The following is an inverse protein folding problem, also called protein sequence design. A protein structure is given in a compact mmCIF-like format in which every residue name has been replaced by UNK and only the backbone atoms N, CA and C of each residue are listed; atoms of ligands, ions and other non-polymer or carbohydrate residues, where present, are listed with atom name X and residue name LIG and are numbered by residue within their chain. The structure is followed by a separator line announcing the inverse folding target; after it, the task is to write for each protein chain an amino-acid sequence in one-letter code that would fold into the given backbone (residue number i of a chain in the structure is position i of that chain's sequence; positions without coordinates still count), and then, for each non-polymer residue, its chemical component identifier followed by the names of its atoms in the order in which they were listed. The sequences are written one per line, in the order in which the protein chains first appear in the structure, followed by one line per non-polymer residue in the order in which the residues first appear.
data_IF_238938576640
#
_entry.id   IF_238938576640
#
_cell.length_a   1.000
_cell.length_b   1.000
_cell.length_c   1.000
_cell.angle_alpha   90.00
_cell.angle_beta   90.00
_cell.angle_gamma   90.00
#
_symmetry.space_group_name_H-M   'P 1'
#
loop_
_entity.id
_entity.type
_entity.pdbx_description
1 polymer ?
#
# COMPACT_ATOMS: atom_id res chain seq x y z
N UNK A 1 29.61 11.76 8.92
CA UNK A 1 28.55 10.58 9.45
C UNK A 1 27.56 10.58 9.24
N UNK A 2 26.70 9.98 8.41
CA UNK A 2 25.23 10.07 7.64
C UNK A 2 23.89 8.85 8.29
N UNK A 3 22.81 9.40 8.06
CA UNK A 3 21.77 8.62 8.96
C UNK A 3 20.70 8.51 7.87
N UNK A 4 20.83 7.71 7.34
CA UNK A 4 19.94 6.57 6.21
C UNK A 4 18.25 6.29 6.45
N UNK A 5 17.73 6.61 6.02
CA UNK A 5 16.03 6.25 5.71
C UNK A 5 15.58 6.01 4.47
N UNK A 6 14.51 5.15 4.45
CA UNK A 6 13.92 4.23 3.19
C UNK A 6 12.84 4.49 2.71
N UNK A 7 12.23 5.53 3.63
CA UNK A 7 10.99 6.00 3.10
C UNK A 7 11.46 7.75 2.89
N UNK A 8 10.36 8.68 1.97
CA UNK A 8 10.51 9.68 1.83
C UNK A 8 9.90 10.88 2.75
N UNK A 9 8.87 9.74 3.62
CA UNK A 9 8.40 10.75 4.64
C UNK A 9 9.21 10.48 5.85
N UNK A 10 9.87 9.29 5.83
CA UNK A 10 10.91 9.60 7.45
C UNK A 10 12.64 9.90 7.04
N UNK A 11 12.15 10.57 6.04
CA UNK A 11 13.76 11.41 5.35
C UNK A 11 13.41 12.75 5.58
N UNK A 12 12.41 13.67 5.80
CA UNK A 12 11.49 14.73 6.45
C UNK A 12 11.70 14.89 7.48
N UNK A 13 11.12 14.01 8.19
CA UNK A 13 10.20 13.42 9.49
C UNK A 13 11.24 13.76 10.82
N UNK A 14 12.74 12.90 10.38
CA UNK A 14 13.66 12.45 10.91
C UNK A 14 14.49 13.91 11.35
N UNK A 15 14.40 14.75 10.19
CA UNK A 15 15.35 15.99 11.12
C UNK A 15 14.41 16.98 11.76
N UNK A 16 13.10 16.95 11.68
CA UNK A 16 11.88 17.77 12.10
C UNK A 16 11.82 17.23 13.82
N UNK A 17 12.14 16.12 13.60
CA UNK A 17 12.09 15.30 15.31
C UNK A 17 13.08 15.99 15.75
N UNK A 18 14.61 15.62 15.40
CA UNK A 18 15.41 16.35 16.14
C UNK A 18 15.36 17.69 16.06
N UNK A 19 15.08 18.76 15.46
CA UNK A 19 15.04 20.41 15.69
C UNK A 19 13.76 20.63 16.87
N UNK A 20 12.82 19.40 16.74
CA UNK A 20 11.68 19.77 18.15
C UNK A 20 12.72 19.61 19.69
N UNK A 21 13.58 18.08 18.92
CA UNK A 21 14.30 18.01 20.46
C UNK A 21 14.92 18.38 20.70
N UNK A 22 16.06 19.31 20.04
CA UNK A 22 17.00 20.45 20.75
C UNK A 22 15.93 21.16 21.06
N UNK A 23 14.86 21.87 20.52
CA UNK A 23 14.31 23.02 20.94
C UNK A 23 13.83 22.48 22.84
N UNK A 24 13.52 21.04 23.08
CA UNK A 24 13.11 21.01 24.19
C UNK A 24 14.08 20.59 24.86
N UNK A 25 15.14 20.31 25.02
CA UNK A 25 16.58 19.97 25.57
C UNK A 25 16.76 21.81 25.29
N UNK A 26 16.70 22.51 24.95
CA UNK A 26 17.50 23.83 25.03
C UNK A 26 16.74 24.63 26.51
N UNK A 27 15.49 24.39 26.39
CA UNK A 27 14.07 24.91 27.41
C UNK A 27 14.51 23.98 28.68
N UNK A 28 14.78 22.64 28.85
CA UNK A 28 15.15 21.80 29.60
C UNK A 28 16.66 22.24 30.62
N UNK A 29 17.81 23.10 29.54
CA UNK A 29 18.83 23.38 29.99
C UNK A 29 18.28 24.83 31.12
N UNK A 30 17.86 25.42 30.01
CA UNK A 30 17.80 27.02 30.34
C UNK A 30 16.76 27.46 31.78
N UNK A 31 15.93 26.07 31.64
CA UNK A 31 15.04 26.32 32.75
C UNK A 31 15.46 25.92 34.16
N UNK A 32 16.82 25.28 34.19
CA UNK A 32 17.51 24.59 35.08
C UNK A 32 17.12 23.19 35.43
N UNK A 33 15.72 22.81 35.10
CA UNK A 33 14.73 21.70 35.57
C UNK A 33 15.17 19.95 35.15
N UNK A 34 16.77 19.96 34.12
CA UNK A 34 17.31 19.12 34.08
C UNK A 34 18.25 18.61 34.91
N UNK A 35 18.68 19.68 36.12
CA UNK A 35 18.95 19.15 37.32
C UNK A 35 18.33 18.71 38.04
N UNK A 36 17.22 18.72 38.18
CA UNK A 36 15.71 17.90 38.85
C UNK A 36 15.81 16.43 39.64
N UNK A 37 16.64 15.69 38.27
CA UNK A 37 16.81 14.17 38.45
C UNK A 37 18.11 13.95 39.94
N UNK A 38 19.33 14.78 39.53
CA UNK A 38 20.35 14.44 40.90
C UNK A 38 19.74 15.21 42.01
N UNK A 39 18.62 15.85 42.32
CA UNK A 39 17.99 16.19 43.50
C UNK A 39 17.34 15.17 44.18
N UNK A 40 16.54 14.39 42.90
CA UNK A 40 16.04 13.29 43.02
C UNK A 40 16.97 12.06 43.65
N UNK A 41 17.75 12.05 43.22
CA UNK A 41 18.74 10.63 42.95
C UNK A 41 18.96 10.65 44.77
N UNK A 42 19.70 12.26 45.27
CA UNK A 42 19.91 12.45 46.54
C UNK A 42 19.01 12.14 47.13
N UNK A 43 17.48 12.53 47.30
CA UNK A 43 16.55 12.52 48.08
C UNK A 43 15.92 11.06 48.43
N UNK A 44 16.14 10.22 47.10
CA UNK A 44 15.58 8.67 46.92
C UNK A 44 16.47 8.03 47.82
N UNK A 45 17.87 8.70 47.82
CA UNK A 45 19.07 7.32 48.30
C UNK A 45 18.89 7.62 49.71
N UNK A 46 18.59 8.79 50.34
CA UNK A 46 18.75 9.76 51.33
C UNK A 46 17.30 8.70 52.62
N UNK A 47 15.97 8.45 51.69
CA UNK A 47 15.07 7.78 51.86
C UNK A 47 15.10 6.45 52.17
N UNK A 48 15.61 5.87 51.12
CA UNK A 48 15.86 3.87 51.30
C UNK A 48 16.99 4.27 52.14
N UNK A 49 17.93 5.00 52.32
CA UNK A 49 19.01 4.98 54.05
C UNK A 49 18.40 5.22 55.50
N UNK A 50 17.37 5.63 55.55
CA UNK A 50 16.74 5.58 56.48
C UNK A 50 15.46 4.46 56.70
N UNK A 51 15.00 3.98 55.69
CA UNK A 51 14.15 2.47 55.62
C UNK A 51 14.73 1.04 55.85
N UNK A 52 15.95 1.28 55.88
CA UNK A 52 17.05 -0.31 55.99
C UNK A 52 16.89 0.01 57.48
N UNK A 53 16.96 -1.63 58.07
CA UNK A 53 17.49 -1.96 59.76
C UNK A 53 18.80 -1.37 59.76
N UNK A 54 19.19 -2.30 60.97
CA UNK A 54 20.14 -1.64 62.10
C UNK A 54 21.68 -2.93 61.19
N UNK A 55 20.89 -4.09 60.64
CA UNK A 55 21.73 -5.02 60.31
C UNK A 55 22.74 -4.83 58.80
N UNK A 56 22.74 -3.10 58.49
CA UNK A 56 23.36 -2.89 57.13
C UNK A 56 24.68 -2.28 57.60
N UNK A 57 25.64 -1.84 58.83
CA UNK A 57 26.57 -1.28 59.16
C UNK A 57 26.24 0.00 59.39
N UNK A 58 27.33 0.94 58.53
CA UNK A 58 27.63 2.29 58.57
C UNK A 58 26.50 3.36 57.16
N UNK A 59 25.31 3.41 57.91
CA UNK A 59 24.48 3.79 56.24
C UNK A 59 24.95 4.99 55.47
N UNK A 60 25.60 5.96 56.70
CA UNK A 60 26.11 7.26 55.74
C UNK A 60 27.50 6.94 54.78
N UNK A 61 27.95 5.93 55.04
CA UNK A 61 29.13 5.38 53.80
C UNK A 61 28.42 4.21 52.88
N UNK A 62 27.47 3.94 53.10
CA UNK A 62 26.84 3.07 52.19
C UNK A 62 26.17 3.95 51.54
N UNK A 63 24.97 4.79 51.63
CA UNK A 63 24.12 5.46 50.81
C UNK A 63 25.37 7.06 50.00
N UNK A 64 26.61 7.43 50.79
CA UNK A 64 27.40 8.28 49.97
C UNK A 64 27.80 7.61 48.97
N UNK A 65 28.66 5.76 48.70
CA UNK A 65 28.99 5.16 47.47
C UNK A 65 27.92 5.24 46.26
N UNK A 66 26.79 4.82 47.27
CA UNK A 66 25.68 4.80 46.02
C UNK A 66 24.92 5.98 45.30
N UNK A 67 24.95 7.28 46.01
CA UNK A 67 24.23 8.04 45.44
C UNK A 67 25.46 8.44 44.61
N UNK A 68 27.02 8.58 44.76
CA UNK A 68 27.85 8.84 43.89
C UNK A 68 27.96 8.10 42.48
N UNK A 69 28.62 6.57 42.96
CA UNK A 69 27.93 5.85 41.41
C UNK A 69 26.38 6.35 40.61
N UNK A 70 25.46 6.57 41.15
CA UNK A 70 24.51 6.68 40.99
C UNK A 70 24.28 8.34 39.80
N UNK A 71 24.81 9.21 40.45
CA UNK A 71 25.19 10.59 39.59
C UNK A 71 26.25 10.44 38.75
N UNK A 72 27.43 9.66 38.77
CA UNK A 72 28.39 9.50 37.83
C UNK A 72 27.62 8.40 36.54
N UNK A 73 26.59 7.79 36.84
CA UNK A 73 25.87 7.12 35.67
C UNK A 73 24.95 7.92 35.42
N UNK A 74 24.59 9.02 35.99
CA UNK A 74 23.48 10.05 35.26
C UNK A 74 24.20 11.16 34.50
N UNK A 75 25.67 11.21 35.01
CA UNK A 75 26.56 12.31 34.17
C UNK A 75 27.10 11.47 32.99
N UNK A 76 27.47 10.12 32.53
CA UNK A 76 27.46 9.88 31.33
C UNK A 76 26.58 9.30 30.61
N UNK A 77 25.25 9.37 30.78
CA UNK A 77 24.08 9.49 30.33
C UNK A 77 23.74 10.39 29.66
N UNK A 78 23.71 11.98 30.35
CA UNK A 78 23.45 13.10 30.03
C UNK A 78 24.17 13.05 29.02
N UNK A 79 25.83 13.11 29.09
CA UNK A 79 27.25 12.65 27.91
C UNK A 79 26.79 11.99 26.64
N UNK A 80 26.19 11.24 26.63
CA UNK A 80 26.13 10.22 25.74
C UNK A 80 24.62 10.50 24.94
N UNK A 81 23.80 10.37 25.73
CA UNK A 81 21.86 10.58 25.21
C UNK A 81 21.45 11.66 25.59
N UNK A 82 22.03 12.30 26.17
CA UNK A 82 21.30 13.59 26.80
C UNK A 82 21.53 15.15 25.33
N UNK A 83 22.80 15.26 25.90
CA UNK A 83 23.67 16.07 25.38
C UNK A 83 23.47 16.18 23.66
N UNK A 84 22.87 16.81 22.86
CA UNK A 84 23.29 16.92 21.18
C UNK A 84 24.59 17.66 21.05
N UNK A 85 25.34 16.57 19.90
CA UNK A 85 26.89 17.02 19.34
C UNK A 85 26.95 17.16 17.80
N UNK A 86 26.16 16.12 17.36
CA UNK A 86 26.27 15.60 15.99
C UNK A 86 25.27 16.18 15.12
N UNK A 87 26.07 17.57 13.89
CA UNK A 87 24.92 18.16 13.35
C UNK A 87 24.42 17.45 12.17
N UNK A 88 23.34 17.13 12.17
CA UNK A 88 22.20 16.66 11.09
C UNK A 88 20.98 17.51 9.70
N UNK A 89 21.41 17.51 8.90
CA UNK A 89 20.64 18.46 8.49
C UNK A 89 20.58 17.67 6.88
N UNK A 90 19.24 17.87 5.84
CA UNK A 90 18.67 17.24 4.79
C UNK A 90 20.26 16.80 4.06
N UNK A 91 21.02 16.97 3.65
CA UNK A 91 22.13 16.76 2.91
C UNK A 91 23.16 15.79 3.57
N UNK A 92 22.99 15.41 4.70
CA UNK A 92 23.76 14.35 5.63
C UNK A 92 22.83 12.94 6.02
N UNK A 93 21.83 13.66 5.84
CA UNK A 93 21.05 12.41 5.37
C UNK A 93 20.79 11.76 4.01
N UNK A 94 20.97 10.25 4.20
CA UNK A 94 20.96 9.62 2.89
C UNK A 94 19.77 8.64 2.50
N UNK A 95 18.90 8.86 1.37
CA UNK A 95 17.76 7.74 1.73
C UNK A 95 18.46 6.67 0.95
N UNK A 96 18.14 5.62 1.24
CA UNK A 96 18.93 4.69 0.81
C UNK A 96 17.94 3.44 -0.11
N UNK A 97 18.86 3.48 -1.43
CA UNK A 97 18.43 2.53 -2.51
C UNK A 97 18.39 1.91 -2.61
N UNK A 98 19.61 0.90 -2.03
CA UNK A 98 20.07 -0.60 -1.97
C UNK A 98 18.66 -1.54 -2.58
N UNK A 99 17.88 -1.56 -1.46
CA UNK A 99 16.71 -2.71 -2.06
C UNK A 99 16.02 -2.50 -3.10
N UNK A 100 16.05 -1.40 -3.38
CA UNK A 100 15.17 -0.04 -4.34
C UNK A 100 15.89 -1.04 -6.02
N UNK A 101 17.13 -0.90 -5.93
CA UNK A 101 18.46 -1.60 -6.72
C UNK A 101 18.33 -3.09 -7.00
N UNK A 102 18.43 -3.20 -5.86
CA UNK A 102 18.17 -5.29 -5.75
C UNK A 102 17.02 -5.89 -6.44
N UNK A 103 15.46 -4.82 -6.41
CA UNK A 103 14.30 -5.41 -6.66
C UNK A 103 13.76 -5.20 -8.17
N UNK A 104 14.79 -4.07 -8.56
CA UNK A 104 14.49 -3.29 -9.84
C UNK A 104 13.53 -2.66 -9.56
N UNK A 105 12.85 -2.19 -8.75
CA UNK A 105 11.59 -1.21 -8.97
C UNK A 105 12.52 0.20 -7.65
N UNK A 106 11.60 1.19 -9.09
CA UNK A 106 11.99 2.34 -9.12
C UNK A 106 10.50 3.08 -7.89
N UNK A 107 11.52 3.81 -6.55
CA UNK A 107 10.95 4.49 -5.66
C UNK A 107 11.14 5.82 -6.29
N UNK A 108 10.48 6.84 -5.70
CA UNK A 108 10.50 8.29 -6.31
C UNK A 108 11.34 8.68 -5.12
N UNK A 109 12.54 9.65 -5.36
CA UNK A 109 13.44 9.68 -4.72
C UNK A 109 13.01 11.38 -3.65
N UNK A 110 13.53 11.68 -2.34
CA UNK A 110 12.19 12.68 -1.82
C UNK A 110 12.64 14.03 -3.04
N UNK A 111 13.36 14.07 -3.38
CA UNK A 111 13.90 15.46 -4.25
C UNK A 111 12.29 15.67 -5.44
N UNK A 112 12.05 14.46 -5.85
CA UNK A 112 11.06 14.20 -6.78
C UNK A 112 9.55 14.15 -6.50
N UNK A 113 9.60 14.07 -5.02
CA UNK A 113 8.17 14.45 -4.56
C UNK A 113 7.32 15.20 -4.70
N UNK A 114 5.80 15.61 -4.51
CA UNK A 114 5.57 17.14 -4.17
C UNK A 114 5.64 17.43 -2.38
N UNK A 115 6.62 16.52 -1.26
CA UNK A 115 6.93 16.91 -0.09
C UNK A 115 8.36 17.97 -0.28
N UNK A 116 9.24 17.83 -1.21
CA UNK A 116 10.75 18.88 -1.87
C UNK A 116 10.13 20.24 -1.53
N UNK A 117 8.90 20.68 -1.95
CA UNK A 117 8.19 21.47 -1.91
C UNK A 117 8.01 22.68 -0.51
N UNK A 118 6.73 21.17 -0.08
CA UNK A 118 6.44 21.31 1.40
C UNK A 118 7.49 21.96 2.57
N UNK A 119 8.76 21.26 2.42
CA UNK A 119 9.60 20.90 3.52
C UNK A 119 10.80 21.88 3.07
N UNK A 120 10.36 23.25 2.27
CA UNK A 120 11.33 24.10 1.50
C UNK A 120 12.26 25.16 2.82
N UNK A 121 11.48 25.02 3.88
CA UNK A 121 11.59 26.02 5.42
C UNK A 121 12.28 24.88 5.94
N UNK A 122 12.50 23.66 5.84
CA UNK A 122 13.39 22.84 7.02
C UNK A 122 14.88 22.82 6.43
N UNK A 123 15.12 23.27 4.82
CA UNK A 123 16.51 23.60 3.99
C UNK A 123 17.22 24.22 4.45
N UNK A 124 17.38 25.13 5.34
CA UNK A 124 17.92 25.57 6.20
C UNK A 124 17.89 25.44 8.10
N UNK A 125 17.49 24.84 8.18
CA UNK A 125 17.93 24.06 9.93
C UNK A 125 18.40 22.68 9.58
N UNK A 126 19.33 22.49 11.09
CA UNK A 126 20.04 22.11 11.33
C UNK A 126 19.88 21.21 12.90
N UNK A 127 19.81 20.26 13.11
CA UNK A 127 19.66 19.59 14.37
C UNK A 127 20.56 19.30 15.10
N UNK A 128 20.77 19.06 15.96
CA UNK A 128 22.32 18.33 16.64
C UNK A 128 21.57 17.10 17.25
N UNK A 129 22.61 15.97 17.17
CA UNK A 129 21.89 14.43 17.60
C UNK A 129 22.42 14.22 18.43
N UNK A 130 22.79 13.29 19.81
CA UNK A 130 23.44 13.08 21.02
C UNK A 130 23.80 11.40 19.98
N UNK A 131 25.10 11.15 20.48
CA UNK A 131 26.00 10.18 19.93
C UNK A 131 25.24 8.67 20.14
N UNK A 132 24.73 8.29 21.30
CA UNK A 132 24.44 7.50 21.49
C UNK A 132 22.47 7.22 20.72
N UNK A 133 21.69 8.21 20.41
CA UNK A 133 20.84 8.47 19.26
C UNK A 133 20.89 7.92 18.08
N UNK A 134 22.06 8.72 17.31
CA UNK A 134 22.63 8.83 16.10
C UNK A 134 23.33 6.98 15.83
N UNK A 135 24.03 6.62 16.83
CA UNK A 135 24.47 5.18 17.18
C UNK A 135 22.98 4.00 16.85
N UNK A 136 22.22 4.45 17.49
CA UNK A 136 20.99 3.57 18.26
C UNK A 136 19.90 3.59 16.78
N UNK A 137 19.85 4.80 16.21
CA UNK A 137 19.14 5.11 14.47
C UNK A 137 20.31 4.54 13.78
N UNK A 138 21.60 4.24 13.69
CA UNK A 138 22.18 3.82 12.42
C UNK A 138 22.21 1.93 12.95
N UNK A 139 22.25 1.40 14.01
CA UNK A 139 22.37 0.32 14.33
C UNK A 139 20.88 -0.56 13.83
N UNK A 140 19.70 0.33 14.48
CA UNK A 140 18.29 -0.30 13.81
C UNK A 140 18.11 -0.20 12.61
N UNK A 141 18.56 1.02 11.49
CA UNK A 141 18.37 0.84 10.22
C UNK A 141 19.13 -0.51 9.33
N UNK A 142 20.53 -0.77 9.70
CA UNK A 142 21.34 -1.35 9.50
C UNK A 142 20.66 -2.78 9.68
N UNK A 143 20.41 -3.17 10.88
CA UNK A 143 19.60 -4.77 11.10
C UNK A 143 18.38 -4.43 10.48
N UNK A 144 17.25 -3.49 10.25
CA UNK A 144 16.38 -3.74 10.25
C UNK A 144 16.38 -3.98 8.60
N UNK A 145 17.19 -3.08 7.67
CA UNK A 145 18.13 -2.83 6.37
C UNK A 145 18.21 -4.72 5.93
N UNK A 146 18.79 -5.10 6.69
CA UNK A 146 19.45 -6.75 6.48
C UNK A 146 18.53 -7.14 6.55
N UNK A 147 17.22 -7.54 7.60
CA UNK A 147 16.48 -8.45 7.40
C UNK A 147 15.73 -8.42 6.36
N UNK A 148 15.16 -7.02 6.26
CA UNK A 148 14.66 -6.74 5.13
C UNK A 148 14.86 -7.35 3.37
N UNK A 149 16.52 -7.09 3.26
CA UNK A 149 17.39 -7.70 2.75
C UNK A 149 17.05 -9.39 2.26
N UNK A 150 16.89 -9.81 3.14
CA UNK A 150 16.76 -11.03 3.10
C UNK A 150 15.26 -11.73 2.52
N UNK A 151 14.67 -10.97 2.66
CA UNK A 151 12.85 -11.47 2.16
C UNK A 151 13.44 -11.44 0.62
N UNK A 152 12.82 -12.12 -0.14
CA UNK A 152 12.86 -12.44 -1.81
C UNK A 152 12.20 -11.16 -2.31
N UNK A 153 12.74 -11.02 -3.26
CA UNK A 153 11.93 -9.69 -4.30
C UNK A 153 10.50 -10.51 -4.98
N UNK A 154 9.79 -9.86 -4.56
CA UNK A 154 8.66 -10.37 -5.18
C UNK A 154 7.62 -9.04 -6.07
N UNK A 155 6.56 -8.88 -6.96
CA UNK A 155 5.48 -8.22 -7.15
C UNK A 155 4.48 -8.26 -6.29
N UNK A 156 4.19 -6.92 -6.12
CA UNK A 156 3.50 -6.32 -5.08
C UNK A 156 2.06 -6.25 -5.60
N UNK A 157 1.24 -7.61 -5.92
CA UNK A 157 0.03 -8.32 -6.58
C UNK A 157 -1.40 -7.40 -5.82
N UNK A 158 -1.21 -7.00 -4.78
CA UNK A 158 -2.24 -5.90 -3.83
C UNK A 158 -2.06 -4.59 -4.51
N UNK A 159 -0.80 -3.86 -4.34
CA UNK A 159 -0.87 -2.99 -5.19
C UNK A 159 -1.55 -2.67 -6.98
N UNK A 160 -0.74 -3.39 -7.77
CA UNK A 160 -1.39 -3.68 -8.68
C UNK A 160 -2.47 -3.40 -8.96
N UNK A 161 -3.41 -4.44 -8.05
CA UNK A 161 -4.98 -4.50 -8.40
C UNK A 161 -5.65 -3.42 -7.53
N UNK A 162 -5.17 -2.80 -6.87
CA UNK A 162 -5.50 -1.07 -6.23
C UNK A 162 -5.30 -0.23 -7.44
N UNK A 163 -4.06 0.11 -7.86
CA UNK A 163 -3.87 0.65 -8.92
C UNK A 163 -4.78 0.26 -10.58
N UNK A 164 -5.23 -1.07 -10.72
CA UNK A 164 -6.21 -1.11 -11.84
C UNK A 164 -7.86 -0.72 -10.98
N UNK A 165 -7.89 -1.07 -10.06
CA UNK A 165 -9.45 -0.41 -9.26
C UNK A 165 -9.25 1.24 -9.08
N UNK A 166 -8.27 1.95 -9.27
CA UNK A 166 -7.95 3.17 -8.99
C UNK A 166 -8.58 3.85 -10.69
N UNK A 167 -7.97 3.50 -11.61
CA UNK A 167 -7.75 3.19 -12.89
C UNK A 167 -9.35 3.85 -13.51
N UNK A 168 -9.77 4.79 -13.97
CA UNK A 168 -10.90 4.87 -14.85
C UNK A 168 -11.01 5.59 -16.02
N UNK A 169 -11.62 5.72 -16.52
CA UNK A 169 -11.75 6.66 -18.13
C UNK A 169 -11.66 8.22 -17.93
N UNK A 170 -10.72 8.85 -18.19
CA UNK A 170 -10.68 10.32 -17.51
C UNK A 170 -11.76 11.44 -18.63
N UNK A 171 -12.01 10.71 -19.68
CA UNK A 171 -12.37 11.68 -20.47
C UNK A 171 -14.25 11.42 -20.65
N UNK A 172 -14.79 11.90 -20.65
CA UNK A 172 -16.38 11.82 -20.19
C UNK A 172 -17.18 11.37 -21.73
N UNK A 173 -16.37 11.97 -22.86
CA UNK A 173 -16.29 11.34 -23.66
C UNK A 173 -16.54 9.90 -24.41
N UNK A 174 -15.04 9.36 -24.37
CA UNK A 174 -14.71 8.12 -24.38
C UNK A 174 -15.60 7.10 -23.15
N UNK A 175 -16.32 7.75 -22.51
CA UNK A 175 -16.64 7.00 -21.31
C UNK A 175 -18.42 6.90 -22.05
N UNK A 176 -19.00 7.92 -22.21
CA UNK A 176 -20.04 8.28 -23.61
C UNK A 176 -19.73 6.87 -24.52
N UNK A 177 -18.65 6.93 -25.21
CA UNK A 177 -18.68 6.25 -26.60
C UNK A 177 -18.31 4.74 -25.96
N UNK A 178 -17.89 4.78 -24.95
CA UNK A 178 -18.21 2.85 -24.16
C UNK A 178 -19.77 2.52 -24.39
N UNK A 179 -20.02 3.43 -23.19
CA UNK A 179 -21.53 3.00 -23.14
C UNK A 179 -22.27 2.58 -24.17
N UNK A 180 -21.74 3.59 -25.80
CA UNK A 180 -22.90 3.84 -26.94
C UNK A 180 -22.38 2.31 -27.57
N UNK A 181 -21.26 1.85 -27.55
CA UNK A 181 -20.59 0.48 -27.90
C UNK A 181 -20.66 -0.41 -27.58
N UNK A 182 -21.56 -0.58 -25.96
CA UNK A 182 -22.04 -1.47 -25.26
C UNK A 182 -23.65 -1.51 -25.54
N UNK A 183 -24.58 -0.42 -26.06
CA UNK A 183 -26.07 -0.60 -26.31
C UNK A 183 -25.92 -1.14 -27.80
N UNK A 184 -24.88 -0.54 -28.68
CA UNK A 184 -25.16 -0.89 -30.39
C UNK A 184 -24.36 -2.18 -30.91
N UNK A 185 -23.70 -2.46 -30.02
CA UNK A 185 -22.52 -4.05 -30.52
C UNK A 185 -22.97 -4.63 -29.52
N UNK A 186 -22.89 -4.55 -28.13
CA UNK A 186 -22.41 -5.65 -27.43
C UNK A 186 -23.68 -6.18 -26.92
N UNK A 187 -24.76 -5.48 -26.41
CA UNK A 187 -26.12 -5.70 -26.54
C UNK A 187 -27.01 -6.74 -27.10
N UNK A 188 -26.97 -6.22 -28.14
CA UNK A 188 -27.48 -7.25 -29.56
C UNK A 188 -26.77 -8.24 -29.66
N UNK A 189 -25.67 -8.54 -30.05
CA UNK A 189 -24.64 -9.47 -29.65
C UNK A 189 -24.85 -10.24 -28.52
N UNK A 190 -25.29 -10.09 -27.57
CA UNK A 190 -25.23 -10.90 -26.33
C UNK A 190 -26.73 -11.11 -26.47
N UNK A 191 -27.38 -10.45 -26.99
CA UNK A 191 -28.87 -10.96 -26.85
C UNK A 191 -29.40 -12.32 -27.65
N UNK A 192 -28.31 -12.23 -29.03
CA UNK A 192 -28.57 -13.22 -29.99
C UNK A 192 -27.66 -14.52 -29.68
N UNK A 193 -26.76 -14.39 -28.96
CA UNK A 193 -25.64 -15.40 -27.99
C UNK A 193 -26.95 -16.49 -27.40
N UNK A 194 -27.78 -15.39 -26.41
CA UNK A 194 -28.81 -15.83 -25.28
C UNK A 194 -29.73 -16.58 -25.82
N UNK A 195 -30.29 -16.27 -27.04
CA UNK A 195 -31.63 -16.65 -27.95
C UNK A 195 -31.05 -18.05 -28.81
N UNK A 196 -29.96 -17.95 -28.89
CA UNK A 196 -29.08 -18.98 -30.07
C UNK A 196 -28.90 -20.92 -29.16
N UNK A 197 -28.32 -19.96 -27.71
CA UNK A 197 -27.88 -21.30 -26.96
C UNK A 197 -26.67 -21.55 -27.12
N UNK A 198 -25.87 -21.57 -27.87
CA UNK A 198 -24.61 -22.33 -28.42
C UNK A 198 -23.28 -22.91 -26.86
N UNK A 199 -23.43 -24.33 -27.62
CA UNK A 199 -22.28 -25.12 -25.94
C UNK A 199 -20.82 -24.02 -26.53
N UNK A 200 -21.04 -23.21 -25.58
CA UNK A 200 -19.80 -22.91 -25.54
C UNK A 200 -18.11 -23.25 -24.08
N UNK A 201 -17.12 -23.51 -24.29
CA UNK A 201 -16.78 -23.72 -23.26
C UNK A 201 -16.21 -22.76 -22.09
N UNK A 202 -15.73 -23.14 -20.47
CA UNK A 202 -15.65 -22.11 -19.78
C UNK A 202 -15.06 -21.28 -20.30
N UNK A 203 -14.02 -21.16 -21.43
CA UNK A 203 -13.29 -19.88 -21.20
C UNK A 203 -14.01 -19.51 -22.46
N UNK A 204 -14.81 -19.62 -23.28
CA UNK A 204 -15.42 -19.27 -23.95
C UNK A 204 -16.57 -18.32 -23.45
N UNK A 205 -17.21 -18.58 -22.73
CA UNK A 205 -18.01 -18.06 -21.69
C UNK A 205 -17.60 -17.05 -20.45
N UNK A 206 -16.40 -17.13 -20.57
CA UNK A 206 -15.50 -15.86 -19.68
C UNK A 206 -15.60 -14.86 -20.72
N UNK A 207 -14.95 -15.01 -22.13
CA UNK A 207 -14.97 -14.09 -22.97
C UNK A 207 -16.15 -13.55 -23.64
N UNK A 208 -17.44 -13.82 -23.55
CA UNK A 208 -18.65 -13.08 -24.25
C UNK A 208 -18.90 -12.33 -23.18
N UNK A 209 -18.52 -12.41 -21.67
CA UNK A 209 -18.66 -11.48 -20.85
C UNK A 209 -18.40 -10.07 -20.55
N UNK A 210 -17.93 -9.64 -21.74
CA UNK A 210 -17.59 -8.33 -21.93
C UNK A 210 -17.63 -7.70 -22.72
N UNK A 211 -17.49 -6.82 -23.48
CA UNK A 211 -17.59 -5.72 -24.54
C UNK A 211 -16.55 -6.12 -26.00
N UNK A 212 -15.11 -6.54 -25.37
CA UNK A 212 -14.12 -6.51 -26.36
C UNK A 212 -13.78 -8.44 -26.78
N UNK A 213 -15.34 -9.30 -26.08
CA UNK A 213 -15.11 -10.62 -26.53
C UNK A 213 -14.44 -10.81 -27.89
N UNK A 214 -13.44 -11.65 -28.04
CA UNK A 214 -12.82 -12.10 -29.35
C UNK A 214 -14.06 -13.12 -30.05
N UNK A 215 -14.84 -14.14 -28.85
CA UNK A 215 -16.22 -14.45 -29.75
C UNK A 215 -16.70 -13.55 -30.26
N UNK A 216 -17.03 -12.46 -30.14
CA UNK A 216 -17.83 -11.41 -30.68
C UNK A 216 -17.01 -10.93 -31.80
N UNK A 217 -15.93 -10.46 -31.94
CA UNK A 217 -15.20 -10.19 -32.58
C UNK A 217 -15.05 -11.12 -34.36
N UNK A 218 -14.82 -12.33 -34.08
CA UNK A 218 -14.28 -12.93 -35.06
C UNK A 218 -15.58 -14.31 -35.27
N UNK A 219 -16.42 -14.36 -35.06
CA UNK A 219 -17.80 -15.51 -34.85
C UNK A 219 -18.93 -14.41 -36.02
N UNK A 220 -19.16 -15.05 -37.34
CA UNK A 220 -19.87 -14.37 -38.61
C UNK A 220 -21.33 -14.22 -37.62
N UNK A 221 -21.36 -12.81 -37.97
CA UNK A 221 -23.07 -12.52 -37.65
C UNK A 221 -23.13 -12.01 -35.93
N UNK A 222 -22.29 -11.22 -35.79
CA UNK A 222 -21.88 -10.49 -34.40
C UNK A 222 -21.20 -9.18 -34.51
N UNK A 223 -20.24 -8.65 -34.51
CA UNK A 223 -20.04 -7.58 -34.85
C UNK A 223 -19.33 -7.34 -35.90
N UNK A 224 -19.54 -7.98 -36.86
CA UNK A 224 -19.10 -8.05 -38.40
C UNK A 224 -20.55 -7.76 -38.73
N UNK A 225 -22.06 -7.68 -38.34
CA UNK A 225 -23.11 -7.54 -38.78
C UNK A 225 -23.82 -6.14 -38.03
N UNK A 226 -23.54 -6.17 -36.84
CA UNK A 226 -23.90 -4.67 -36.04
C UNK A 226 -22.90 -3.58 -36.35
N UNK A 227 -23.54 -2.17 -36.25
CA UNK A 227 -22.92 -0.99 -36.03
C UNK A 227 -23.32 0.15 -35.98
N UNK A 228 -22.85 1.17 -35.35
CA UNK A 228 -22.80 2.16 -34.89
C UNK A 228 -23.96 3.14 -35.19
N UNK A 229 -25.00 2.90 -34.34
CA UNK A 229 -26.52 3.82 -34.79
C UNK A 229 -26.26 4.97 -34.59
N UNK A 230 -25.26 5.82 -34.00
CA UNK A 230 -24.69 7.42 -34.24
C UNK A 230 -23.78 7.61 -35.21
N UNK A 231 -23.67 8.56 -35.92
CA UNK A 231 -22.62 9.09 -36.71
C UNK A 231 -21.61 9.43 -35.93
N UNK A 232 -20.43 8.91 -35.91
CA UNK A 232 -19.32 9.24 -35.75
C UNK A 232 -18.28 9.94 -36.55
N UNK A 233 -17.30 10.80 -35.68
CA UNK A 233 -16.88 11.79 -36.88
C UNK A 233 -14.80 11.36 -37.09
N UNK A 234 -14.83 10.21 -35.80
CA UNK A 234 -13.51 9.49 -36.16
C UNK A 234 -13.30 8.66 -37.71
N UNK A 235 -14.68 8.26 -38.08
CA UNK A 235 -15.07 7.17 -39.32
C UNK A 235 -15.78 8.25 -40.47
N UNK A 236 -15.46 8.31 -42.03
CA UNK A 236 -15.82 8.73 -42.71
C UNK A 236 -16.72 8.15 -42.77
N UNK A 237 -18.23 8.72 -43.22
CA UNK A 237 -18.90 8.34 -43.97
C UNK A 237 -18.79 7.48 -45.45
N UNK A 238 -19.29 6.16 -45.31
CA UNK A 238 -18.64 5.11 -46.54
C UNK A 238 -20.04 5.12 -47.36
N UNK A 239 -20.03 5.10 -48.89
CA UNK A 239 -21.49 5.06 -49.44
C UNK A 239 -21.82 3.71 -49.44
N UNK A 240 -20.94 2.65 -49.49
CA UNK A 240 -21.30 1.18 -49.41
C UNK A 240 -21.86 1.08 -48.49
N UNK A 241 -20.87 0.98 -47.09
CA UNK A 241 -20.91 0.50 -46.00
C UNK A 241 -22.50 1.15 -45.11
N UNK A 242 -22.49 2.73 -45.43
CA UNK A 242 -23.18 3.54 -44.96
C UNK A 242 -24.47 3.45 -45.43
N UNK A 243 -25.05 3.01 -46.90
CA UNK A 243 -25.95 2.86 -47.53
C UNK A 243 -27.24 3.18 -46.79
N UNK A 244 -28.08 4.33 -47.30
CA UNK A 244 -29.73 4.07 -46.39
C UNK A 244 -29.59 4.63 -45.39
N UNK A 245 -28.19 5.22 -44.72
CA UNK A 245 -27.92 6.35 -43.34
C UNK A 245 -28.04 7.54 -43.59
N UNK A 246 -28.63 8.63 -42.63
CA UNK A 246 -28.48 9.61 -42.74
C UNK A 246 -26.93 10.12 -42.45
N UNK A 247 -26.79 10.78 -44.10
CA UNK A 247 -25.01 11.32 -43.76
C UNK A 247 -25.27 13.15 -43.21
N UNK A 248 -24.71 13.27 -42.14
CA UNK A 248 -24.42 13.89 -41.02
C UNK A 248 -23.48 15.66 -41.90
N UNK A 249 -23.60 16.47 -41.25
CA UNK A 249 -23.10 17.56 -42.04
C UNK A 249 -21.58 17.53 -41.70
N UNK A 250 -21.19 16.87 -40.38
CA UNK A 250 -19.53 16.97 -39.59
C UNK A 250 -19.15 15.65 -40.43
N UNK A 251 -19.58 14.99 -41.52
CA UNK A 251 -19.35 13.85 -42.56
C UNK A 251 -19.07 12.54 -41.32
N UNK A 252 -19.20 12.23 -41.01
CA UNK A 252 -19.22 11.29 -39.73
C UNK A 252 -20.09 10.00 -40.29
N UNK A 253 -19.23 8.90 -40.60
CA UNK A 253 -20.27 7.61 -41.32
C UNK A 253 -20.80 6.42 -39.50
N UNK A 254 -20.68 5.65 -39.88
CA UNK A 254 -21.33 4.23 -39.37
C UNK A 254 -20.49 2.85 -39.08
N UNK A 255 -19.19 3.06 -38.31
CA UNK A 255 -18.36 1.87 -38.67
C UNK A 255 -19.22 0.89 -38.21
N UNK A 256 -18.95 -0.43 -39.01
CA UNK A 256 -18.90 -1.53 -38.16
C UNK A 256 -18.67 -2.05 -36.65
N UNK A 257 -19.39 -2.94 -35.97
CA UNK A 257 -18.64 -2.91 -34.55
C UNK A 257 -17.09 -3.25 -34.21
N UNK A 258 -16.65 -4.44 -35.21
CA UNK A 258 -15.72 -4.64 -35.62
C UNK A 258 -15.10 -3.62 -35.80
N UNK A 259 -14.85 -2.72 -36.93
CA UNK A 259 -14.20 -1.72 -36.96
C UNK A 259 -14.10 -0.50 -35.87
N UNK A 260 -15.26 -0.44 -35.35
CA UNK A 260 -15.49 0.41 -33.74
C UNK A 260 -14.27 0.28 -33.06
N UNK A 261 -14.69 -1.07 -32.70
CA UNK A 261 -13.28 -1.80 -31.78
C UNK A 261 -11.81 -2.01 -32.33
N UNK A 262 -11.13 -2.42 -33.23
CA UNK A 262 -10.41 -3.03 -33.87
C UNK A 262 -9.57 -1.96 -34.79
N UNK A 263 -10.20 -1.01 -34.53
CA UNK A 263 -9.58 0.21 -36.35
C UNK A 263 -8.12 0.92 -35.58
N UNK A 264 -7.17 0.15 -35.57
CA UNK A 264 -5.69 0.46 -35.38
C UNK A 264 -5.82 1.97 -34.35
N UNK A 265 -4.93 3.41 -34.42
CA UNK A 265 -5.32 4.39 -33.39
C UNK A 265 -6.38 4.67 -33.15
N UNK A 266 -7.56 4.30 -34.04
CA UNK A 266 -8.96 5.34 -34.07
C UNK A 266 -9.86 4.36 -33.10
N UNK A 267 -9.29 3.25 -33.36
CA UNK A 267 -10.61 2.23 -32.93
C UNK A 267 -10.22 2.30 -30.98
N UNK A 268 -11.31 1.74 -30.68
CA UNK A 268 -11.96 1.96 -28.96
C UNK A 268 -10.58 1.29 -28.42
N UNK A 269 -10.53 0.41 -28.50
CA UNK A 269 -9.86 -1.14 -27.65
C UNK A 269 -8.18 0.21 -27.82
N UNK A 270 -7.94 0.48 -28.53
CA UNK A 270 -6.48 1.72 -28.53
C UNK A 270 -6.29 2.78 -27.74
N UNK A 271 -7.35 3.36 -27.69
CA UNK A 271 -7.66 4.22 -27.11
C UNK A 271 -8.95 4.08 -25.57
N UNK A 272 -9.00 3.17 -25.24
CA UNK A 272 -9.09 2.94 -23.62
C UNK A 272 -7.57 2.20 -23.04
N UNK A 273 -6.78 1.68 -24.07
CA UNK A 273 -5.52 1.56 -23.51
C UNK A 273 -4.82 2.44 -23.43
N UNK A 274 -4.61 3.86 -23.94
CA UNK A 274 -3.97 4.91 -23.69
C UNK A 274 -4.53 5.58 -22.28
N UNK A 275 -5.73 5.13 -21.69
CA UNK A 275 -6.02 6.08 -20.53
C UNK A 275 -5.57 4.66 -19.28
N UNK A 276 -4.71 3.53 -19.60
CA UNK A 276 -3.93 2.76 -18.34
C UNK A 276 -2.80 3.15 -18.79
N UNK A 277 -1.99 3.28 -16.97
CA UNK A 277 -0.31 3.52 -17.11
C UNK A 277 0.62 2.54 -17.40
N UNK A 278 1.31 3.14 -18.48
CA UNK A 278 2.11 1.82 -19.52
C UNK A 278 3.01 1.25 -17.93
N UNK A 279 3.80 1.61 -17.15
CA UNK A 279 4.06 1.32 -15.77
C UNK A 279 3.14 -0.23 -15.19
N UNK A 280 1.96 0.30 -14.87
CA UNK A 280 0.96 -0.53 -14.26
C UNK A 280 0.79 -1.80 -15.46
N UNK A 281 0.94 -1.53 -16.42
CA UNK A 281 0.97 -2.46 -17.95
C UNK A 281 2.17 -3.67 -17.35
N UNK A 282 3.31 -2.88 -17.03
CA UNK A 282 4.49 -3.74 -17.46
C UNK A 282 4.97 -4.49 -16.38
N UNK A 283 4.21 -3.67 -14.98
CA UNK A 283 4.12 -4.39 -13.70
C UNK A 283 3.25 -6.18 -13.73
N UNK A 284 2.15 -5.80 -14.53
CA UNK A 284 0.98 -6.77 -14.68
C UNK A 284 1.98 -7.69 -15.77
N UNK A 285 2.18 -7.07 -16.96
CA UNK A 285 3.51 -8.13 -17.90
C UNK A 285 4.16 -8.70 -17.44
N UNK A 286 4.94 -8.32 -16.57
CA UNK A 286 6.28 -9.32 -15.22
C UNK A 286 5.54 -10.23 -14.44
N UNK A 287 4.41 -9.63 -13.95
CA UNK A 287 3.84 -11.27 -13.17
C UNK A 287 3.37 -11.93 -13.99
N UNK A 288 2.74 -11.72 -14.90
CA UNK A 288 1.99 -12.44 -15.76
C UNK A 288 3.16 -12.71 -17.33
N UNK A 289 4.01 -13.24 -16.85
CA UNK A 289 4.67 -13.47 -18.01
C UNK A 289 5.05 -15.12 -18.87
N UNK A 290 3.56 -15.42 -18.97
CA UNK A 290 3.32 -16.51 -19.58
C UNK A 290 2.17 -15.82 -20.34
N UNK A 291 1.11 -14.79 -20.24
CA UNK A 291 0.09 -14.31 -20.99
C UNK A 291 0.83 -13.70 -21.81
N UNK A 292 0.19 -13.43 -23.38
CA UNK A 292 0.69 -12.48 -24.29
C UNK A 292 0.26 -10.98 -23.62
N UNK A 293 0.89 -10.20 -24.05
CA UNK A 293 0.90 -8.63 -23.85
C UNK A 293 -0.50 -7.96 -24.30
N UNK A 294 -1.49 -9.17 -25.46
CA UNK A 294 -2.59 -8.72 -25.76
C UNK A 294 -3.97 -9.30 -24.36
N UNK A 295 -3.62 -10.04 -24.16
CA UNK A 295 -4.45 -10.80 -23.02
C UNK A 295 -4.13 -10.15 -21.62
N UNK A 296 -3.18 -9.74 -21.42
CA UNK A 296 -2.97 -8.67 -20.22
C UNK A 296 -3.42 -7.62 -20.88
N UNK A 297 -3.29 -6.90 -21.87
CA UNK A 297 -3.92 -5.51 -22.15
C UNK A 297 -5.60 -5.33 -22.27
N UNK A 298 -6.21 -7.14 -22.56
CA UNK A 298 -7.71 -6.80 -22.94
C UNK A 298 -8.15 -6.83 -21.39
N UNK A 299 -7.31 -7.91 -20.71
CA UNK A 299 -8.03 -8.53 -19.01
C UNK A 299 -7.83 -6.85 -18.04
N UNK A 300 -7.22 -5.99 -18.53
CA UNK A 300 -7.33 -4.71 -17.88
C UNK A 300 -8.17 -3.76 -18.48
N UNK A 301 -8.58 -3.78 -19.72
CA UNK A 301 -9.22 -2.97 -20.45
C UNK A 301 -10.62 -3.46 -19.65
N UNK A 302 -10.32 -4.84 -19.76
CA UNK A 302 -12.66 -5.58 -19.45
C UNK A 302 -12.33 -4.85 -17.94
N UNK A 303 -11.37 -4.83 -16.65
CA UNK A 303 -11.84 -4.35 -15.88
C UNK A 303 -12.02 -2.88 -15.61
N UNK A 304 -11.49 -1.91 -16.61
CA UNK A 304 -11.41 -0.52 -16.78
C UNK A 304 -12.92 0.09 -17.12
N UNK A 305 -13.22 -1.12 -18.22
CA UNK A 305 -14.75 -0.53 -18.54
C UNK A 305 -15.58 -1.09 -17.75
N UNK A 306 -15.62 -2.08 -16.89
CA UNK A 306 -16.55 -2.43 -16.05
C UNK A 306 -17.52 -1.32 -15.79
N UNK A 307 -18.66 -1.86 -15.65
CA UNK A 307 -19.62 -0.64 -15.47
C UNK A 307 -19.70 -0.22 -13.71
N UNK A 308 -19.01 -1.89 -12.61
CA UNK A 308 -18.24 -1.24 -11.48
C UNK A 308 -16.89 0.10 -11.30
N UNK A 309 -16.44 0.39 -12.21
CA UNK A 309 -15.65 0.95 -12.30
C UNK A 309 -16.04 2.58 -12.25
N UNK A 310 -16.91 2.76 -13.24
CA UNK A 310 -17.58 3.85 -13.74
C UNK A 310 -18.61 4.47 -12.92
N UNK A 311 -19.11 3.72 -11.82
CA UNK A 311 -20.21 4.56 -11.24
C UNK A 311 -20.15 4.26 -10.13
N UNK A 312 -18.54 4.55 -8.77
CA UNK A 312 -18.20 4.48 -7.72
C UNK A 312 -19.04 5.55 -7.11
N UNK A 313 -20.04 6.86 -7.54
CA UNK A 313 -20.33 8.02 -6.50
C UNK A 313 -21.98 7.64 -6.23
N UNK A 314 -22.45 6.33 -6.45
CA UNK A 314 -23.82 5.95 -6.65
C UNK A 314 -24.07 4.26 -6.00
N UNK A 315 -24.26 3.98 -4.39
CA UNK A 315 -24.14 2.80 -3.89
C UNK A 315 -25.33 1.58 -4.28
N UNK A 316 -24.90 1.30 -5.50
CA UNK A 316 -25.78 0.28 -5.77
C UNK A 316 -25.10 -1.08 -5.96
N UNK A 317 -25.16 -2.40 -5.51
CA UNK A 317 -24.93 -3.51 -6.06
C UNK A 317 -25.23 -3.85 -7.47
N UNK A 318 -24.00 -3.52 -8.24
CA UNK A 318 -23.77 -4.24 -9.76
C UNK A 318 -23.79 -5.64 -10.01
N UNK A 319 -24.76 -6.09 -10.80
CA UNK A 319 -24.22 -7.22 -11.47
C UNK A 319 -23.44 -7.33 -12.45
N UNK A 320 -21.92 -7.82 -12.14
CA UNK A 320 -21.45 -7.51 -13.25
C UNK A 320 -21.75 -8.16 -14.73
N UNK A 321 -21.18 -7.84 -15.69
CA UNK A 321 -21.60 -8.67 -17.22
C UNK A 321 -21.47 -9.93 -17.35
N UNK A 322 -20.87 -10.62 -16.19
CA UNK A 322 -20.93 -11.89 -16.42
C UNK A 322 -21.83 -12.56 -15.02
N UNK A 323 -22.84 -12.09 -14.63
CA UNK A 323 -24.25 -12.98 -14.00
C UNK A 323 -24.30 -14.01 -13.94
N UNK A 324 -23.68 -15.10 -13.37
CA UNK A 324 -23.51 -16.33 -12.92
C UNK A 324 -25.06 -16.70 -13.09
N UNK A 325 -25.16 -17.67 -13.59
CA UNK A 325 -26.75 -18.37 -13.86
C UNK A 325 -26.33 -19.88 -13.80
N UNK A 326 -25.46 -20.02 -12.55
CA UNK A 326 -25.73 -21.63 -11.52
C UNK A 326 -25.66 -21.27 -10.03
N UNK A 327 -27.22 -20.74 -9.33
CA UNK A 327 -27.20 -20.85 -8.36
C UNK A 327 -27.85 -21.91 -7.96
N UNK A 328 -27.31 -22.98 -7.69
CA UNK A 328 -28.33 -24.29 -7.53
C UNK A 328 -28.63 -24.19 -5.72
N UNK A 329 -29.93 -24.26 -5.91
CA UNK A 329 -30.81 -23.78 -5.15
C UNK A 329 -30.36 -24.84 -3.35
N UNK A 330 -29.67 -25.55 -3.34
CA UNK A 330 -29.70 -26.02 -2.08
C UNK A 330 -28.38 -25.02 -0.77
N UNK A 331 -27.58 -24.59 -2.02
CA UNK A 331 -26.36 -23.77 -1.23
C UNK A 331 -26.75 -22.30 -0.97
N UNK A 332 -28.14 -21.87 -1.48
CA UNK A 332 -28.47 -20.12 -0.82
C UNK A 332 -28.70 -20.41 0.73
N UNK A 333 -29.78 -21.82 0.89
CA UNK A 333 -30.45 -21.90 2.30
C UNK A 333 -29.13 -22.39 3.54
N UNK A 334 -28.24 -22.68 3.00
CA UNK A 334 -27.11 -23.02 4.37
C UNK A 334 -26.03 -21.97 4.26
N UNK A 335 -26.19 -20.66 3.16
CA UNK A 335 -25.10 -19.65 3.08
C UNK A 335 -26.10 -18.48 3.68
N UNK A 336 -27.53 -18.20 3.60
CA UNK A 336 -27.97 -17.46 4.26
C UNK A 336 -28.41 -17.19 5.35
N UNK A 337 -27.72 -17.75 6.84
CA UNK A 337 -27.66 -18.07 8.37
C UNK A 337 -26.40 -16.96 8.38
N UNK A 338 -25.16 -17.07 7.56
CA UNK A 338 -23.91 -16.59 7.80
C UNK A 338 -23.13 -15.71 7.10
N UNK A 339 -24.49 -15.12 5.95
CA UNK A 339 -24.04 -14.15 4.87
C UNK A 339 -24.46 -12.77 5.36
N UNK A 340 -25.34 -12.66 6.33
CA UNK A 340 -25.80 -11.08 6.76
C UNK A 340 -24.30 -10.46 7.29
N UNK A 341 -23.78 -11.21 8.50
CA UNK A 341 -22.75 -10.32 8.71
C UNK A 341 -21.55 -10.01 8.44
N UNK A 342 -21.43 -10.95 7.31
CA UNK A 342 -19.67 -10.92 6.72
C UNK A 342 -19.83 -9.82 5.96
N UNK A 343 -21.13 -9.97 4.61
CA UNK A 343 -21.11 -9.30 3.51
C UNK A 343 -21.58 -7.63 3.80
N UNK A 344 -22.36 -7.40 4.84
CA UNK A 344 -22.65 -6.31 4.87
C UNK A 344 -21.01 -5.39 5.81
N UNK A 345 -20.42 -6.40 6.33
CA UNK A 345 -19.01 -5.81 6.90
C UNK A 345 -18.38 -5.79 5.94
N UNK A 346 -17.98 -6.80 4.83
CA UNK A 346 -17.03 -6.50 3.81
C UNK A 346 -16.68 -5.28 2.45
N UNK A 347 -17.91 -4.60 2.93
CA UNK A 347 -18.32 -3.47 1.71
C UNK A 347 -17.38 -2.72 2.11
N UNK A 348 -17.27 -2.44 3.17
CA UNK A 348 -16.40 -1.53 3.49
C UNK A 348 -15.25 -1.93 4.53
N UNK A 349 -15.00 -2.74 4.58
CA UNK A 349 -13.84 -3.71 5.64
C UNK A 349 -12.53 -3.61 4.55
N UNK A 350 -12.91 -4.36 3.23
CA UNK A 350 -11.74 -4.58 2.28
C UNK A 350 -11.35 -3.05 1.42
N UNK A 351 -11.91 -2.32 1.16
CA UNK A 351 -11.37 -1.12 0.73
C UNK A 351 -10.65 -0.24 1.90
N UNK A 352 -10.99 -0.37 2.87
CA UNK A 352 -10.81 0.47 4.34
C UNK A 352 -9.13 -0.55 4.82
N UNK A 353 -9.51 -1.39 4.72
CA UNK A 353 -7.48 -2.62 5.27
C UNK A 353 -6.93 -2.28 3.83
N UNK A 354 -7.26 -1.84 2.16
CA UNK A 354 -6.07 -1.52 1.66
C UNK A 354 -6.05 -0.25 2.01
N UNK A 355 -7.04 1.03 2.11
CA UNK A 355 -6.07 2.16 2.62
C UNK A 355 -5.38 2.04 3.67
N UNK A 356 -5.88 1.40 4.91
CA UNK A 356 -5.07 1.14 6.12
C UNK A 356 -3.30 0.95 5.85
N UNK A 357 -3.28 -0.63 4.78
CA UNK A 357 -2.24 -1.15 4.11
C UNK A 357 -0.97 0.10 3.55
N UNK A 358 -1.87 1.48 3.09
CA UNK A 358 -0.99 2.20 2.40
C UNK A 358 -0.87 3.45 3.87
N UNK A 359 -1.62 3.66 4.61
CA UNK A 359 -0.99 4.32 5.57
C UNK A 359 -0.29 3.88 6.47
N UNK A 360 -0.05 2.63 6.64
CA UNK A 360 0.94 1.99 8.00
C UNK A 360 1.95 2.61 8.47
N UNK A 361 2.76 2.45 6.78
CA UNK A 361 3.99 2.97 7.28
C UNK A 361 4.33 4.37 7.21
N UNK A 362 3.38 5.10 6.68
CA UNK A 362 3.19 6.88 7.08
C UNK A 362 2.61 7.01 8.68
N UNK A 363 1.68 6.28 9.38
CA UNK A 363 1.93 6.38 10.70
C UNK A 363 3.12 5.91 11.47
N UNK A 364 3.59 4.77 10.81
CA UNK A 364 5.05 4.53 11.88
C UNK A 364 6.06 5.48 11.85
N UNK A 365 6.53 6.34 10.44
CA UNK A 365 6.99 7.58 10.67
C UNK A 365 6.59 8.30 11.39
N UNK A 366 5.62 8.49 11.82
CA UNK A 366 4.78 9.82 12.79
C UNK A 366 5.10 9.11 14.06
N UNK A 367 5.26 7.88 14.39
CA UNK A 367 5.41 7.67 15.79
C UNK A 367 6.87 7.38 15.92
N UNK A 368 7.98 7.22 15.12
CA UNK A 368 9.47 6.93 15.01
C UNK A 368 9.65 8.94 15.38
N UNK A 369 9.61 9.73 14.76
CA UNK A 369 9.06 11.11 14.83
C UNK A 369 8.50 11.45 16.58
N UNK A 370 7.62 11.31 16.88
CA UNK A 370 7.15 11.37 18.42
C UNK A 370 7.82 10.99 19.40
N UNK A 371 8.79 9.17 19.30
CA UNK A 371 9.36 8.38 20.27
C UNK A 371 10.64 9.71 20.46
N UNK A 372 11.22 9.97 19.43
CA UNK A 372 12.32 10.96 19.37
C UNK A 372 12.50 12.47 19.88
N UNK A 373 11.23 13.09 19.97
CA UNK A 373 10.70 14.16 20.40
C UNK A 373 10.15 13.44 22.14
N UNK A 374 9.71 12.74 22.52
CA UNK A 374 9.84 12.20 23.88
C UNK A 374 10.91 12.05 24.29
N UNK A 375 12.51 11.91 23.82
CA UNK A 375 13.19 11.10 24.54
C UNK A 375 14.11 11.92 26.02
N UNK A 376 14.14 13.21 25.60
CA UNK A 376 15.00 14.04 26.24
C UNK A 376 13.67 14.50 27.93
N UNK A 377 12.84 14.23 27.82
CA UNK A 377 11.59 14.32 29.08
C UNK A 377 11.58 12.74 29.66
N UNK A 378 11.37 11.51 28.55
CA UNK A 378 11.49 10.25 28.92
C UNK A 378 13.05 10.00 29.58
N UNK A 379 14.16 10.28 29.48
CA UNK A 379 15.46 10.43 30.39
C UNK A 379 15.38 11.30 31.73
N UNK A 380 14.53 12.09 31.27
CA UNK A 380 14.41 13.66 32.77
C UNK A 380 13.95 12.72 33.77
N UNK A 381 12.79 11.96 33.27
CA UNK A 381 11.31 11.33 34.35
C UNK A 381 12.35 10.49 34.68
N UNK A 382 12.74 9.35 33.96
CA UNK A 382 14.05 8.24 34.76
C UNK A 382 14.86 8.44 35.10
N UNK A 383 15.49 9.60 35.36
CA UNK A 383 16.50 10.36 36.43
C UNK A 383 17.45 9.82 35.93
N UNK A 384 17.61 9.90 34.36
CA UNK A 384 18.85 9.44 33.64
C UNK A 384 19.45 7.82 34.41
N UNK A 385 18.56 7.18 34.37
CA UNK A 385 19.39 5.91 35.01
C UNK A 385 19.64 4.84 33.66
N UNK A 386 20.52 4.05 33.60
CA UNK A 386 21.18 3.24 32.48
C UNK A 386 19.58 2.79 32.00
N UNK A 387 19.01 1.67 32.86
CA UNK A 387 17.70 1.08 32.88
C UNK A 387 16.84 1.77 31.49
N UNK A 388 16.79 3.29 31.79
CA UNK A 388 15.59 3.88 30.66
C UNK A 388 16.08 4.35 29.34
N UNK A 389 17.73 4.66 29.56
CA UNK A 389 18.19 4.21 28.02
C UNK A 389 18.08 3.26 27.71
N UNK A 390 18.46 1.88 28.04
CA UNK A 390 18.53 0.71 27.26
C UNK A 390 16.70 0.68 27.15
N UNK A 391 15.60 0.74 27.97
CA UNK A 391 14.47 0.49 27.19
C UNK A 391 14.22 1.33 26.26
N UNK A 392 14.47 2.78 26.35
CA UNK A 392 14.22 3.37 25.22
C UNK A 392 14.95 3.28 23.91
N UNK A 393 15.58 2.86 24.40
CA UNK A 393 16.45 1.88 23.03
C UNK A 393 16.49 0.94 22.25
N UNK A 394 15.50 -0.25 22.99
CA UNK A 394 15.04 -0.90 22.73
C UNK A 394 13.71 -0.89 22.10
N UNK A 395 13.01 0.06 22.74
CA UNK A 395 11.47 0.20 22.24
C UNK A 395 11.88 1.33 20.67
N UNK A 396 12.63 2.10 20.70
CA UNK A 396 12.82 2.50 19.31
C UNK A 396 13.63 1.52 18.48
N UNK A 397 14.36 0.53 18.50
CA UNK A 397 14.60 -0.85 17.40
C UNK A 397 13.53 -1.23 17.08
N UNK A 398 12.48 -1.41 18.18
CA UNK A 398 11.38 -1.86 17.92
C UNK A 398 10.04 -1.84 16.82
N UNK A 399 10.44 -0.42 16.82
CA UNK A 399 9.44 0.30 16.01
C UNK A 399 10.66 0.69 14.58
N UNK A 400 11.36 0.67 14.73
CA UNK A 400 12.24 0.54 13.56
C UNK A 400 12.15 -0.97 12.79
N UNK A 401 12.16 -1.84 13.54
CA UNK A 401 11.88 -3.31 12.92
C UNK A 401 10.62 -3.82 12.48
N UNK A 402 9.55 -3.01 12.98
CA UNK A 402 8.09 -2.99 12.45
C UNK A 402 8.22 -3.28 10.97
N UNK A 403 8.97 -2.15 10.78
CA UNK A 403 9.19 -2.16 8.97
C UNK A 403 9.47 -3.57 8.10
N UNK A 404 10.14 -4.41 8.81
CA UNK A 404 10.21 -5.84 8.55
C UNK A 404 9.28 -6.18 8.49
N UNK A 405 8.09 -6.68 9.55
CA UNK A 405 7.05 -7.14 9.42
C UNK A 405 5.60 -6.82 8.36
N UNK A 406 6.09 -5.41 8.27
CA UNK A 406 5.38 -5.36 6.89
C UNK A 406 5.91 -4.98 5.70
N UNK A 407 7.41 -5.35 5.67
CA UNK A 407 7.61 -6.13 4.12
C UNK A 407 7.62 -7.53 4.15
N UNK A 408 7.89 -8.22 5.13
CA UNK A 408 7.64 -9.84 5.58
C UNK A 408 5.67 -10.03 4.91
N UNK A 409 4.69 -9.37 5.72
CA UNK A 409 3.43 -9.39 5.14
C UNK A 409 3.26 -9.17 3.69
N UNK A 410 3.60 -7.91 3.43
CA UNK A 410 3.55 -7.70 1.65
C UNK A 410 4.21 -8.80 0.80
N UNK A 411 5.07 -9.61 1.16
CA UNK A 411 6.00 -10.59 0.86
C UNK A 411 4.98 -11.98 0.63
N UNK A 412 4.25 -12.18 1.75
CA UNK A 412 3.43 -13.14 2.56
C UNK A 412 2.06 -13.17 1.38
N UNK A 413 1.48 -12.38 1.83
CA UNK A 413 0.15 -11.49 1.21
C UNK A 413 0.23 -11.62 -0.90
N UNK A 414 1.54 -11.06 -1.18
CA UNK A 414 1.45 -11.86 -2.61
C UNK A 414 1.79 -13.36 -3.26
N UNK A 415 2.54 -13.96 -2.22
CA UNK A 415 2.87 -15.08 -2.36
C UNK A 415 2.15 -15.87 -2.25
N UNK A 416 1.17 -15.53 -1.48
CA UNK A 416 -0.25 -16.39 -1.39
C UNK A 416 -1.42 -16.24 -2.51
N UNK A 417 -1.56 -14.96 -3.01
CA UNK A 417 -2.18 -14.48 -4.61
C UNK A 417 -1.41 -15.14 -5.37
N UNK A 418 -0.07 -15.30 -5.74
CA UNK A 418 1.18 -15.76 -6.64
C UNK A 418 0.24 -17.22 -6.89
N UNK A 419 -0.05 -17.90 -5.66
CA UNK A 419 0.04 -19.43 -5.37
C UNK A 419 -1.78 -19.76 -5.41
N UNK A 420 -2.87 -18.48 -5.64
CA UNK A 420 -3.79 -18.91 -5.90
C UNK A 420 -3.80 -18.44 -7.13
N UNK A 421 -4.01 -17.48 -8.04
CA UNK A 421 -4.06 -16.62 -9.07
C UNK A 421 -3.14 -16.60 -10.20
N UNK A 422 -1.76 -16.89 -9.51
CA UNK A 422 -0.70 -17.19 -10.81
C UNK A 422 -1.05 -18.18 -11.82
N UNK A 423 0.00 -18.49 -12.59
CA UNK A 423 -0.03 -19.72 -13.52
C UNK A 423 1.28 -20.22 -13.42
N UNK A 424 2.33 -19.72 -13.13
CA UNK A 424 3.32 -20.38 -12.20
C UNK A 424 3.40 -21.77 -11.51
N UNK A 425 3.59 -23.13 -11.93
CA UNK A 425 3.34 -24.36 -11.13
C UNK A 425 2.39 -24.92 -10.71
N UNK A 426 1.98 -25.45 -11.30
CA UNK A 426 0.53 -26.88 -11.26
C UNK A 426 -0.85 -26.74 -12.11
N UNK A 427 -1.15 -28.00 -12.29
CA UNK A 427 -2.37 -28.20 -13.30
C UNK A 427 -3.61 -28.41 -12.81
N UNK A 428 -3.77 -27.96 -11.23
CA UNK A 428 -4.97 -28.35 -10.00
C UNK A 428 -5.23 -26.99 -9.24
N UNK A 429 -5.67 -26.03 -10.39
CA UNK A 429 -5.94 -24.68 -9.35
C UNK A 429 -7.30 -23.62 -9.60
N UNK A 430 -8.43 -22.75 -8.47
CA UNK A 430 -9.55 -23.11 -8.68
C UNK A 430 -10.00 -22.03 -9.59
N UNK A 431 -8.91 -21.12 -10.04
CA UNK A 431 -9.05 -20.08 -11.31
C UNK A 431 -8.93 -20.71 -12.51
N UNK A 432 -9.33 -20.40 -12.94
CA UNK A 432 -8.64 -20.95 -14.73
C UNK A 432 -8.51 -19.74 -15.75
N UNK A 433 -9.06 -18.54 -15.63
CA UNK A 433 -8.93 -17.15 -16.21
C UNK A 433 -8.55 -16.47 -15.14
N UNK A 434 -7.56 -15.19 -16.27
CA UNK A 434 -7.10 -14.99 -15.59
C UNK A 434 -7.29 -13.25 -14.91
N UNK A 435 -7.86 -12.91 -13.74
CA UNK A 435 -8.92 -11.31 -13.15
C UNK A 435 -7.89 -10.71 -12.57
N UNK A 436 -7.15 -9.15 -13.27
CA UNK A 436 -6.78 -8.41 -12.59
C UNK A 436 -7.11 -7.82 -11.47
N UNK A 437 -8.66 -7.92 -11.14
CA UNK A 437 -9.22 -7.79 -9.45
C UNK A 437 -9.05 -8.47 -8.68
N UNK A 438 -7.65 -9.91 -8.77
CA UNK A 438 -7.27 -10.58 -7.62
C UNK A 438 -8.24 -10.75 -6.21
N UNK A 439 -8.92 -11.53 -6.49
CA UNK A 439 -9.82 -12.16 -5.21
C UNK A 439 -10.76 -10.61 -4.28
N UNK A 440 -11.38 -10.22 -5.49
CA UNK A 440 -12.59 -9.53 -5.58
C UNK A 440 -13.89 -10.41 -5.74
N UNK A 441 -13.16 -11.41 -6.42
CA UNK A 441 -14.43 -12.32 -6.93
C UNK A 441 -15.73 -12.77 -5.27
N UNK A 442 -16.68 -12.72 -5.82
CA UNK A 442 -17.46 -12.84 -4.35
C UNK A 442 -17.52 -14.12 -4.22
N UNK A 443 -16.72 -15.39 -4.39
CA UNK A 443 -16.27 -16.33 -3.67
C UNK A 443 -15.99 -16.40 -2.01
N UNK A 444 -16.29 -17.21 -1.52
CA UNK A 444 -16.74 -17.25 0.52
C UNK A 444 -14.79 -17.37 0.72
N UNK A 445 -14.30 -18.09 -0.30
CA UNK A 445 -12.85 -18.63 0.14
C UNK A 445 -11.78 -17.46 -0.07
N UNK A 446 -12.33 -16.56 -1.42
CA UNK A 446 -11.32 -15.26 -2.02
C UNK A 446 -11.86 -14.12 -0.14
N UNK A 447 -13.07 -14.09 0.30
CA UNK A 447 -13.36 -13.22 1.33
C UNK A 447 -12.43 -13.61 2.35
N UNK A 448 -12.55 -14.68 3.01
CA UNK A 448 -11.41 -15.34 4.08
C UNK A 448 -10.59 -14.88 4.12
N UNK A 449 -9.94 -15.10 2.90
CA UNK A 449 -8.08 -14.97 2.53
C UNK A 449 -8.05 -13.58 2.62
N UNK A 450 -8.56 -12.76 2.21
CA UNK A 450 -8.64 -11.21 2.17
C UNK A 450 -8.30 -10.98 3.89
N UNK A 451 -9.35 -11.14 4.69
CA UNK A 451 -9.28 -10.72 5.82
C UNK A 451 -8.24 -11.02 6.49
N UNK A 452 -8.12 -12.57 6.28
CA UNK A 452 -6.99 -13.03 7.26
C UNK A 452 -5.60 -12.07 6.82
N UNK A 453 -5.69 -12.09 5.23
CA UNK A 453 -4.10 -11.41 4.82
C UNK A 453 -4.48 -9.53 5.56
N UNK A 454 -4.79 -8.73 5.22
CA UNK A 454 -5.22 -7.68 6.45
C UNK A 454 -4.97 -8.00 7.24
N UNK A 455 -5.32 -8.51 8.31
CA UNK A 455 -5.52 -8.62 9.84
C UNK A 455 -3.29 -9.30 9.93
N UNK A 456 -2.52 -9.61 9.11
CA UNK A 456 -1.54 -9.96 9.17
C UNK A 456 -0.65 -8.59 9.38
N UNK A 457 -0.80 -7.70 8.85
CA UNK A 457 -0.76 -6.24 8.68
C UNK A 457 -0.32 -5.66 10.35
N UNK A 458 -1.24 -6.06 10.87
CA UNK A 458 -1.65 -5.73 11.96
C UNK A 458 -1.33 -6.49 13.39
N UNK A 459 -1.56 -7.61 13.00
CA UNK A 459 -1.43 -8.95 14.52
C UNK A 459 0.35 -9.16 13.99
N UNK A 460 0.97 -9.04 13.14
CA UNK A 460 2.44 -9.65 13.52
C UNK A 460 3.02 -8.65 13.78
N UNK A 461 3.07 -7.14 13.68
CA UNK A 461 3.90 -5.76 14.75
C UNK A 461 3.40 -5.66 15.70
N UNK A 462 2.20 -5.86 15.87
CA UNK A 462 1.30 -5.73 17.52
C UNK A 462 2.11 -7.29 18.19
N UNK A 463 2.36 -8.58 17.65
CA UNK A 463 2.72 -9.44 18.47
C UNK A 463 4.33 -9.22 19.06
N UNK A 464 5.02 -8.40 17.78
CA UNK A 464 6.47 -8.34 17.91
C UNK A 464 6.48 -7.26 19.45
N UNK A 465 5.63 -6.25 19.39
CA UNK A 465 5.77 -4.82 20.16
C UNK A 465 5.18 -5.54 21.54
N UNK A 466 4.69 -6.16 21.85
CA UNK A 466 3.75 -6.88 22.61
C UNK A 466 4.64 -8.01 23.50
N UNK A 467 5.35 -8.35 22.57
CA UNK A 467 6.19 -9.70 22.80
C UNK A 467 7.57 -8.77 23.86
N UNK A 468 8.14 -7.96 23.32
CA UNK A 468 9.47 -6.78 23.57
C UNK A 468 8.37 -6.80 25.19
N UNK A 469 6.98 -5.76 25.42
CA UNK A 469 7.01 -5.13 26.41
C UNK A 469 7.03 -6.30 27.67
N UNK A 470 7.00 -7.53 27.31
CA UNK A 470 6.75 -8.49 28.40
C UNK A 470 7.97 -9.20 28.56
N UNK A 471 9.19 -8.48 28.79
CA UNK A 471 10.60 -8.49 29.00
C UNK A 471 11.22 -7.09 29.35
#
# INVERSE_FOLDING_TARGET
MTLYTTDYLEYYLTLVAWVVNNGIWSILVASGVFALPFVAIVIQEWLKARSEGADEGNKGVLSSMRIENRVWVAIVVIMFAGIPFIPVDLATIKFDTTRSAQCQVNVPLPNDTGWSNVYTALNDQSALVPVWWFFMHALSKAVTGSAVAAIPCGTDLRQIRMDVDATRIDDPVLAQEVADFTHDCYGPSRAKLFMNRPTLSDQQMNDVTWIGSSYFLDTPGFYDTYRARTPRTAWPYDATRDAGLAQVDSGGGYPSCRQWWADGGQGLRSRLLAQVDPDLLTRIGRWVGFLSQSEVNDSVIRAVVSPRQQKMNQGAVYTDYGGQIDKTLPNVVTRGASDLGLTVGSLGFFPAMDVVRQALPMVLTMLKMALVICIPLVLLIGTYDLKTVVTVSCVQFALFFVDFWFQLARWIDSTILDALYGWGFGADRPHTNFDPLIGLNNAFGDMLLNFVMAMMFIVLPAFWVAALAWV
#
